data_IF_226788866234
#
_entry.id   IF_226788866234
#
_cell.length_a   1.000
_cell.length_b   1.000
_cell.length_c   1.000
_cell.angle_alpha   90.00
_cell.angle_beta   90.00
_cell.angle_gamma   90.00
#
_symmetry.space_group_name_H-M   'P 1'
#
loop_
_entity.id
_entity.type
_entity.pdbx_description
1 polymer ?
#
# COMPACT_ATOMS: atom_id res chain seq x y z
N UNK A 1 6.77 29.27 -27.52
CA UNK A 1 5.28 28.93 -27.47
C UNK A 1 5.68 27.29 -27.61
N UNK A 2 5.40 26.80 -26.61
CA UNK A 2 5.39 25.00 -26.81
C UNK A 2 4.19 24.75 -26.76
N UNK A 3 3.70 23.63 -27.74
CA UNK A 3 2.41 23.00 -28.11
C UNK A 3 2.45 21.75 -27.00
N UNK A 4 1.31 22.15 -26.25
CA UNK A 4 1.10 20.78 -25.39
C UNK A 4 1.12 19.54 -26.03
N UNK A 5 1.60 18.64 -25.14
CA UNK A 5 1.68 17.15 -25.29
C UNK A 5 0.20 16.49 -24.57
N UNK A 6 -0.77 16.66 -25.54
CA UNK A 6 -2.23 15.52 -25.04
C UNK A 6 -2.03 14.52 -24.65
N UNK A 7 -1.99 14.25 -23.45
CA UNK A 7 -2.25 12.85 -22.90
C UNK A 7 -3.05 11.64 -23.81
N UNK A 8 -2.55 10.78 -24.43
CA UNK A 8 -3.07 9.55 -25.13
C UNK A 8 -3.48 8.88 -24.18
N UNK A 9 -5.16 9.16 -23.20
CA UNK A 9 -5.44 8.13 -22.27
C UNK A 9 -6.08 6.88 -23.39
N UNK A 10 -5.67 6.11 -24.08
CA UNK A 10 -6.22 5.01 -24.53
C UNK A 10 -7.58 4.91 -23.76
N UNK A 11 -8.56 5.01 -24.59
CA UNK A 11 -9.97 4.44 -24.04
C UNK A 11 -10.14 3.33 -24.90
N UNK A 12 -9.86 2.69 -23.78
CA UNK A 12 -10.32 1.43 -23.57
C UNK A 12 -12.08 0.94 -23.50
N UNK A 13 -12.79 1.51 -23.66
CA UNK A 13 -14.49 1.44 -23.27
C UNK A 13 -14.95 0.77 -24.47
N UNK A 14 -14.28 1.28 -25.68
CA UNK A 14 -14.90 1.14 -26.86
C UNK A 14 -14.79 -0.85 -27.64
N UNK A 15 -13.98 -1.54 -26.60
CA UNK A 15 -13.86 -3.08 -26.59
C UNK A 15 -14.40 -3.78 -25.76
N UNK A 16 -14.74 -2.84 -24.87
CA UNK A 16 -15.76 -3.86 -23.85
C UNK A 16 -17.21 -4.39 -24.28
N UNK A 17 -17.13 -5.38 -24.16
CA UNK A 17 -19.06 -5.56 -23.96
C UNK A 17 -20.10 -4.64 -23.79
N UNK A 18 -20.76 -4.22 -24.54
CA UNK A 18 -22.20 -3.41 -24.11
C UNK A 18 -22.54 -4.35 -23.36
N UNK A 19 -23.14 -3.93 -22.08
CA UNK A 19 -23.70 -4.28 -20.96
C UNK A 19 -25.41 -4.43 -21.83
N UNK A 20 -26.01 -5.23 -21.30
CA UNK A 20 -27.53 -5.77 -22.13
C UNK A 20 -28.39 -5.85 -21.08
N UNK A 21 -27.83 -5.79 -19.35
CA UNK A 21 -29.04 -5.90 -19.01
C UNK A 21 -28.75 -4.92 -17.90
N UNK A 22 -29.93 -4.08 -17.47
CA UNK A 22 -29.94 -2.78 -15.86
C UNK A 22 -28.75 -3.71 -15.09
N UNK A 23 -28.00 -2.81 -14.45
CA UNK A 23 -26.81 -3.24 -13.73
C UNK A 23 -27.61 -3.47 -12.64
N UNK A 24 -27.75 -4.80 -12.12
CA UNK A 24 -28.26 -5.61 -10.92
C UNK A 24 -27.80 -5.02 -9.27
N UNK A 25 -28.61 -4.43 -8.82
CA UNK A 25 -28.52 -4.15 -7.15
C UNK A 25 -27.48 -5.42 -6.75
N UNK A 26 -26.28 -4.57 -6.26
CA UNK A 26 -25.16 -5.41 -5.80
C UNK A 26 -25.16 -5.24 -4.46
N UNK A 27 -26.26 -6.79 -3.57
CA UNK A 27 -26.90 -6.82 -1.90
C UNK A 27 -25.34 -6.18 -1.55
N UNK A 28 -24.07 -6.75 -1.66
CA UNK A 28 -22.91 -6.31 -0.88
C UNK A 28 -22.76 -4.67 -0.89
N UNK A 29 -23.71 -3.36 -1.44
CA UNK A 29 -23.61 -2.44 -1.09
C UNK A 29 -24.86 -1.85 -0.36
N UNK A 30 -25.61 -2.59 -0.25
CA UNK A 30 -26.64 -2.28 1.18
C UNK A 30 -25.47 -2.85 2.21
N UNK A 31 -25.00 -1.41 2.43
CA UNK A 31 -23.97 -1.32 3.51
C UNK A 31 -24.89 -1.26 4.58
N UNK A 32 -24.42 -2.21 5.52
CA UNK A 32 -25.35 -2.53 7.04
C UNK A 32 -24.86 -1.10 7.94
N UNK A 33 -26.19 -0.64 8.04
CA UNK A 33 -26.85 0.54 8.72
C UNK A 33 -26.42 -0.08 10.15
N UNK A 34 -25.17 0.23 10.21
CA UNK A 34 -25.02 -0.24 12.13
C UNK A 34 -25.38 0.76 13.27
N UNK A 35 -25.95 0.33 13.97
CA UNK A 35 -26.95 0.57 14.87
C UNK A 35 -25.80 1.88 15.41
N UNK A 36 -25.77 2.92 15.85
CA UNK A 36 -25.69 3.80 16.84
C UNK A 36 -24.75 3.60 18.21
N UNK A 37 -25.85 2.35 18.43
CA UNK A 37 -25.71 2.02 20.20
C UNK A 37 -24.44 1.45 19.84
N UNK A 38 -24.59 -0.13 19.04
CA UNK A 38 -23.77 -0.99 18.66
C UNK A 38 -22.20 -0.11 18.15
N UNK A 39 -21.99 1.29 17.30
CA UNK A 39 -21.24 1.71 17.19
C UNK A 39 -20.16 2.37 18.42
N UNK A 40 -21.16 2.82 19.58
CA UNK A 40 -20.90 3.72 20.66
C UNK A 40 -19.91 2.71 21.48
N UNK A 41 -20.63 1.40 21.81
CA UNK A 41 -20.28 0.53 22.13
C UNK A 41 -18.51 -0.12 21.68
N UNK A 42 -18.56 -0.51 20.81
CA UNK A 42 -17.57 -0.78 20.12
C UNK A 42 -16.00 0.32 20.28
N UNK A 43 -16.66 1.82 20.22
CA UNK A 43 -15.44 2.45 20.37
C UNK A 43 -15.71 2.99 21.62
N UNK A 44 -16.05 2.62 22.74
CA UNK A 44 -15.73 2.87 24.22
C UNK A 44 -14.79 1.43 24.45
N UNK A 45 -14.93 0.36 23.76
CA UNK A 45 -14.53 -0.92 24.09
C UNK A 45 -12.82 -0.95 23.37
N UNK A 46 -12.73 -0.29 22.49
CA UNK A 46 -11.49 -0.06 21.74
C UNK A 46 -10.75 0.38 22.40
N UNK A 47 -11.07 1.72 23.02
CA UNK A 47 -10.34 2.48 24.14
C UNK A 47 -9.50 1.40 25.39
N UNK A 48 -10.54 0.77 25.58
CA UNK A 48 -9.82 -0.59 26.97
C UNK A 48 -9.02 -1.34 26.02
N UNK A 49 -8.88 -1.53 25.32
CA UNK A 49 -7.92 -2.19 24.49
C UNK A 49 -6.34 -2.19 24.81
N UNK A 50 -5.43 -2.42 25.05
CA UNK A 50 -4.05 -2.30 25.05
C UNK A 50 -3.55 -1.87 23.88
N UNK A 51 -3.05 -0.59 23.86
CA UNK A 51 -2.12 -0.46 22.85
C UNK A 51 -1.39 -1.49 22.50
N UNK A 52 -1.72 -2.42 21.37
CA UNK A 52 -0.70 -3.11 20.55
C UNK A 52 0.11 -2.97 20.00
N UNK A 53 0.49 -1.25 19.72
CA UNK A 53 1.73 -0.72 18.92
C UNK A 53 2.61 -0.75 19.65
N UNK A 54 2.91 -0.67 21.23
CA UNK A 54 3.57 0.05 22.01
C UNK A 54 4.81 -1.48 22.08
N UNK A 55 3.87 -2.87 21.89
CA UNK A 55 4.53 -4.12 21.79
C UNK A 55 5.52 -4.09 20.30
N UNK A 56 5.68 -3.48 19.59
CA UNK A 56 5.62 -3.30 17.91
C UNK A 56 6.11 -2.46 17.61
N UNK A 57 6.88 -1.12 18.32
CA UNK A 57 7.58 -0.21 18.26
C UNK A 57 9.05 -0.64 19.10
N UNK A 58 10.31 -0.51 18.43
CA UNK A 58 11.77 -0.98 18.54
C UNK A 58 11.46 0.79 19.34
N UNK A 59 12.51 0.65 20.15
CA UNK A 59 12.89 2.39 20.27
C UNK A 59 13.90 2.61 19.39
N UNK A 60 13.58 3.73 19.21
CA UNK A 60 14.58 4.63 18.00
C UNK A 60 15.90 4.64 17.64
N UNK A 61 16.60 3.94 19.00
CA UNK A 61 17.87 3.66 18.93
C UNK A 61 18.29 2.70 18.53
N UNK A 62 17.37 1.24 18.11
CA UNK A 62 17.12 0.04 17.78
C UNK A 62 17.08 0.07 16.37
N UNK A 63 15.82 1.27 15.85
CA UNK A 63 15.46 1.28 14.68
C UNK A 63 16.86 2.08 14.03
N UNK A 64 17.54 2.58 14.26
CA UNK A 64 19.09 3.85 13.97
C UNK A 64 19.81 2.23 13.63
N UNK A 65 19.58 1.55 14.40
CA UNK A 65 21.01 0.42 14.36
C UNK A 65 20.75 -0.66 13.20
N UNK A 66 19.38 -0.93 13.48
CA UNK A 66 19.05 -1.96 11.94
C UNK A 66 19.19 -1.26 10.74
N UNK A 67 18.45 0.12 10.83
CA UNK A 67 19.23 0.97 9.15
C UNK A 67 20.41 1.02 9.03
N UNK A 68 21.10 1.59 9.81
CA UNK A 68 23.08 1.21 9.36
C UNK A 68 23.27 -0.14 9.24
N UNK A 69 22.60 -1.36 9.65
CA UNK A 69 23.05 -2.66 9.32
C UNK A 69 22.58 -3.05 8.00
N UNK A 70 21.13 -2.49 7.48
CA UNK A 70 20.49 -2.41 6.34
C UNK A 70 21.73 -1.87 5.23
N UNK A 71 22.14 -0.66 5.55
CA UNK A 71 22.73 0.52 4.23
C UNK A 71 24.52 -1.20 4.41
N UNK A 72 24.90 -1.42 5.17
CA UNK A 72 26.16 -2.22 5.27
C UNK A 72 25.66 -3.01 4.15
N UNK A 73 24.61 -4.11 4.62
CA UNK A 73 23.89 -5.39 3.96
C UNK A 73 24.01 -5.20 2.84
N UNK A 74 23.56 -4.31 1.67
CA UNK A 74 23.79 -3.83 0.64
C UNK A 74 25.30 -3.31 -0.12
N UNK A 75 26.12 -4.05 0.83
CA UNK A 75 27.62 -3.79 0.01
C UNK A 75 27.57 -5.22 -0.51
N UNK A 76 27.05 -4.89 -2.11
CA UNK A 76 26.96 -6.15 -3.11
C UNK A 76 28.34 -6.55 -3.49
N UNK A 77 28.98 -7.58 -2.30
CA UNK A 77 30.51 -8.27 -2.38
C UNK A 77 30.49 -8.88 -4.09
N UNK A 78 31.20 -9.22 -4.92
CA UNK A 78 30.95 -9.89 -6.37
C UNK A 78 31.20 -11.28 -5.65
N UNK A 79 30.72 -12.03 -6.05
CA UNK A 79 31.30 -13.34 -5.70
C UNK A 79 32.58 -13.81 -5.97
N UNK A 80 33.64 -15.09 -5.61
CA UNK A 80 34.40 -15.13 -6.20
C UNK A 80 34.49 -15.83 -7.80
N UNK A 81 35.37 -14.88 -8.07
CA UNK A 81 35.25 -15.35 -9.72
C UNK A 81 34.98 -14.34 -10.86
N UNK A 82 34.01 -13.28 -10.18
CA UNK A 82 33.31 -11.91 -11.17
C UNK A 82 34.06 -11.18 -11.05
N UNK A 83 34.33 -10.32 -12.60
CA UNK A 83 35.27 -9.31 -12.79
C UNK A 83 34.58 -7.98 -13.28
N UNK A 84 34.83 -7.17 -12.55
CA UNK A 84 33.93 -5.57 -13.35
C UNK A 84 34.85 -5.58 -14.46
N UNK A 85 33.84 -5.52 -15.61
CA UNK A 85 34.92 -4.66 -17.03
C UNK A 85 34.36 -3.29 -16.83
N UNK A 86 35.56 -1.90 -16.05
CA UNK A 86 34.85 -1.13 -16.58
C UNK A 86 35.34 -0.62 -17.59
N UNK A 87 34.30 0.04 -18.49
CA UNK A 87 34.68 1.01 -19.58
C UNK A 87 35.33 1.99 -19.12
N UNK A 88 36.51 2.63 -19.52
CA UNK A 88 37.37 4.21 -19.51
C UNK A 88 36.13 5.33 -20.20
#
# INVERSE_FOLDING_TARGET
MSQNETSHSQDFSRYLPVATEARAERPSLVRISSDATFLSQMIAERQRLPLQREKRRAPVDEAVGAYATGATRSVRRMPAGYRHTGVA
#
